data_IF_116121035292
#
_entry.id   IF_116121035292
#
_cell.length_a   1.000
_cell.length_b   1.000
_cell.length_c   1.000
_cell.angle_alpha   90.00
_cell.angle_beta   90.00
_cell.angle_gamma   90.00
#
_symmetry.space_group_name_H-M   'P 1'
#
loop_
_entity.id
_entity.type
_entity.pdbx_description
1 polymer ?
#
# COMPACT_ATOMS: atom_id res chain seq x y z
N UNK A 1 12.45 4.87 14.70
CA UNK A 1 12.24 3.62 14.42
C UNK A 1 13.35 3.26 13.70
N UNK A 2 13.89 1.97 14.00
CA UNK A 2 14.73 1.05 13.23
C UNK A 2 14.02 -0.19 13.09
N UNK A 3 14.07 -0.62 11.55
CA UNK A 3 13.38 -1.48 11.36
C UNK A 3 13.98 -2.87 10.82
N UNK A 4 14.00 -4.37 11.05
CA UNK A 4 14.40 -5.23 10.35
C UNK A 4 13.03 -6.12 9.27
N UNK A 5 13.59 -5.71 8.24
CA UNK A 5 12.44 -6.64 7.00
C UNK A 5 13.13 -7.67 6.74
N UNK A 6 12.20 -9.51 6.60
CA UNK A 6 12.93 -10.43 5.97
C UNK A 6 11.75 -10.53 4.90
N UNK A 7 12.36 -10.81 3.46
CA UNK A 7 11.50 -11.00 2.35
C UNK A 7 11.85 -12.61 2.07
N UNK A 8 10.59 -12.79 1.94
CA UNK A 8 10.64 -14.93 1.50
C UNK A 8 9.94 -15.03 0.15
N UNK A 9 10.42 -15.65 -0.76
CA UNK A 9 10.24 -15.87 -2.04
C UNK A 9 9.88 -17.26 -1.98
N UNK A 10 8.65 -17.79 -2.37
CA UNK A 10 8.66 -19.14 -3.14
C UNK A 10 8.47 -19.68 -4.35
N UNK A 11 8.88 -20.92 -4.90
CA UNK A 11 8.87 -20.89 -5.94
C UNK A 11 7.87 -21.51 -6.80
N UNK A 12 6.47 -22.09 -6.02
CA UNK A 12 5.18 -22.22 -6.21
C UNK A 12 4.36 -21.92 -5.05
N UNK A 13 2.95 -21.46 -5.14
CA UNK A 13 1.89 -21.37 -4.48
C UNK A 13 0.60 -22.14 -4.56
N UNK A 14 0.81 -23.02 -5.32
CA UNK A 14 -0.57 -23.83 -6.15
C UNK A 14 -0.35 -24.99 -5.63
N UNK A 15 0.41 -25.27 -4.33
CA UNK A 15 0.77 -26.43 -4.03
C UNK A 15 1.12 -26.61 -2.35
N UNK A 16 0.39 -26.91 -1.64
CA UNK A 16 1.07 -26.95 -0.08
C UNK A 16 0.69 -28.20 0.12
N UNK A 17 2.00 -28.62 0.61
CA UNK A 17 2.30 -28.28 2.11
C UNK A 17 3.63 -28.02 2.15
N UNK A 18 4.62 -27.81 1.04
CA UNK A 18 5.75 -27.52 1.25
C UNK A 18 6.62 -26.71 0.09
N UNK A 19 6.25 -25.36 0.45
CA UNK A 19 6.17 -23.93 -0.15
C UNK A 19 7.89 -23.59 -0.22
N UNK A 20 8.12 -23.98 -1.45
CA UNK A 20 9.93 -24.70 -1.06
C UNK A 20 10.34 -22.90 -1.54
N UNK A 21 10.63 -22.70 -0.47
CA UNK A 21 11.81 -21.30 -0.29
C UNK A 21 13.04 -20.92 -1.33
N UNK A 22 12.21 -20.29 -2.25
CA UNK A 22 13.17 -19.93 -3.14
C UNK A 22 14.33 -19.18 -2.69
N UNK A 23 14.82 -18.21 -2.32
CA UNK A 23 15.33 -17.46 -1.08
C UNK A 23 14.92 -16.43 -0.25
N UNK A 24 15.66 -16.41 0.87
CA UNK A 24 15.19 -15.56 1.98
C UNK A 24 16.48 -14.39 2.12
N UNK A 25 16.16 -12.96 2.39
CA UNK A 25 17.09 -12.03 2.45
C UNK A 25 16.59 -11.30 3.53
N UNK A 26 17.04 -10.79 4.67
CA UNK A 26 17.16 -10.09 5.47
C UNK A 26 17.73 -8.62 5.82
N UNK A 27 17.27 -7.41 5.84
CA UNK A 27 17.49 -6.42 5.98
C UNK A 27 17.38 -5.71 6.88
N UNK A 28 18.51 -4.96 7.93
CA UNK A 28 18.47 -4.47 8.99
C UNK A 28 18.86 -3.21 9.04
N UNK A 29 18.46 -2.16 10.01
CA UNK A 29 18.46 -0.78 10.37
C UNK A 29 17.88 -0.12 9.23
N UNK A 30 16.76 -0.45 8.87
CA UNK A 30 15.84 0.40 8.11
C UNK A 30 15.21 1.22 8.48
N UNK A 31 15.29 2.42 7.81
CA UNK A 31 14.26 3.68 7.98
C UNK A 31 12.55 3.00 7.28
N UNK A 32 11.58 3.83 8.29
CA UNK A 32 10.42 3.37 7.76
C UNK A 32 10.40 3.47 5.99
N UNK A 33 10.64 4.84 5.20
CA UNK A 33 10.52 4.95 3.96
C UNK A 33 11.24 3.49 2.90
N UNK A 34 12.70 3.32 3.40
CA UNK A 34 13.24 2.34 3.08
C UNK A 34 13.11 1.25 2.91
N UNK A 35 12.50 0.73 4.00
CA UNK A 35 11.34 -0.72 4.55
C UNK A 35 10.28 -0.75 3.74
N UNK A 36 9.49 0.49 3.21
CA UNK A 36 8.14 0.48 2.35
C UNK A 36 8.52 0.40 1.09
N UNK A 37 9.69 0.84 0.53
CA UNK A 37 10.17 0.65 -0.73
C UNK A 37 10.70 -0.39 -1.02
N UNK A 38 11.55 -0.64 -0.31
CA UNK A 38 12.33 -2.55 -0.40
C UNK A 38 11.35 -3.73 -0.29
N UNK A 39 9.62 -3.63 0.25
CA UNK A 39 9.02 -4.16 0.26
C UNK A 39 8.53 -4.18 -1.15
N UNK A 40 8.40 -2.92 -1.65
CA UNK A 40 7.68 -2.42 -2.82
C UNK A 40 8.14 -3.44 -4.00
N UNK A 41 9.50 -2.81 -4.24
CA UNK A 41 10.37 -3.68 -4.97
C UNK A 41 10.15 -5.09 -5.18
N UNK A 42 9.97 -5.72 -4.22
CA UNK A 42 10.30 -7.35 -3.84
C UNK A 42 8.96 -7.55 -4.10
N UNK A 43 7.43 -7.19 -3.64
CA UNK A 43 6.31 -7.34 -3.63
C UNK A 43 5.29 -6.98 -5.21
N UNK A 44 5.79 -6.25 -6.22
CA UNK A 44 5.38 -5.77 -7.27
C UNK A 44 4.68 -6.53 -8.06
N UNK A 45 3.64 -6.85 -8.65
CA UNK A 45 2.74 -7.20 -9.53
C UNK A 45 2.41 -8.88 -9.34
N UNK A 46 3.30 -9.82 -10.36
CA UNK A 46 3.22 -10.95 -10.14
C UNK A 46 4.38 -11.85 -9.31
N UNK A 47 5.13 -10.67 -8.36
CA UNK A 47 6.30 -11.26 -7.64
C UNK A 47 5.18 -11.02 -6.14
N UNK A 48 4.08 -10.31 -5.97
CA UNK A 48 3.15 -10.70 -4.94
C UNK A 48 3.00 -11.93 -4.33
N UNK A 49 2.33 -12.79 -5.36
CA UNK A 49 1.29 -13.66 -5.06
C UNK A 49 2.24 -14.92 -4.61
N UNK A 50 4.00 -14.84 -4.78
CA UNK A 50 4.82 -15.77 -4.30
C UNK A 50 5.87 -15.46 -3.15
N UNK A 51 5.76 -13.78 -2.78
CA UNK A 51 6.63 -13.43 -2.19
C UNK A 51 5.55 -12.73 -0.53
N UNK A 52 6.34 -13.36 0.84
CA UNK A 52 6.12 -12.93 1.83
C UNK A 52 7.02 -11.85 2.59
N UNK A 53 6.71 -11.18 3.47
CA UNK A 53 7.59 -10.15 4.43
C UNK A 53 7.09 -9.89 5.69
N UNK A 54 8.30 -10.03 6.49
CA UNK A 54 8.02 -9.64 8.38
C UNK A 54 8.98 -8.39 8.24
N UNK A 55 8.05 -7.66 9.50
CA UNK A 55 8.45 -6.16 9.60
C UNK A 55 8.77 -6.37 11.17
N UNK A 56 9.89 -6.00 11.94
CA UNK A 56 10.46 -6.22 13.10
C UNK A 56 10.53 -4.83 13.73
N UNK A 57 10.31 -4.13 14.51
CA UNK A 57 11.16 -2.39 15.22
C UNK A 57 12.21 -3.79 16.16
N UNK A 58 13.70 -2.94 15.34
CA UNK A 58 14.60 -4.01 16.43
C UNK A 58 14.82 -2.81 17.61
N UNK A 59 13.91 -2.27 17.76
CA UNK A 59 13.97 -1.23 19.13
C UNK A 59 13.25 -2.18 20.66
N UNK A 60 11.84 -2.58 19.50
CA UNK A 60 11.15 -3.23 21.02
C UNK A 60 10.82 -4.32 20.80
N UNK A 61 11.76 -5.35 19.58
CA UNK A 61 11.44 -6.62 19.26
C UNK A 61 9.78 -6.75 18.65
N UNK A 62 8.91 -5.98 18.53
CA UNK A 62 7.47 -6.52 18.40
C UNK A 62 7.17 -6.16 16.34
N UNK A 63 6.70 -7.06 15.99
CA UNK A 63 5.86 -7.03 14.88
C UNK A 63 5.64 -5.93 14.36
N UNK A 64 5.44 -5.45 13.10
CA UNK A 64 5.06 -3.77 12.68
C UNK A 64 4.55 -4.31 11.22
N UNK A 65 3.21 -3.52 11.54
CA UNK A 65 2.38 -3.69 9.54
C UNK A 65 3.06 -2.81 8.53
N UNK A 66 2.75 -3.22 7.70
CA UNK A 66 3.03 -2.37 6.30
C UNK A 66 2.32 -0.99 6.72
N UNK A 67 0.90 -0.88 7.12
CA UNK A 67 -0.16 0.38 7.22
C UNK A 67 0.37 1.39 8.67
N UNK A 68 0.95 0.14 9.74
CA UNK A 68 1.52 1.51 11.03
C UNK A 68 2.98 1.83 10.21
N UNK A 69 3.77 1.56 9.11
CA UNK A 69 5.04 2.10 8.16
C UNK A 69 4.37 3.02 7.88
N UNK A 70 3.42 2.86 7.16
CA UNK A 70 3.27 3.83 6.55
C UNK A 70 2.41 5.43 7.00
N UNK A 71 1.86 4.89 8.14
CA UNK A 71 1.40 5.90 8.99
C UNK A 71 2.69 6.84 9.83
N UNK A 72 4.15 6.08 10.14
CA UNK A 72 4.67 6.92 10.54
C UNK A 72 5.53 7.27 9.76
N UNK A 73 5.77 6.84 8.92
CA UNK A 73 6.26 7.94 7.58
C UNK A 73 5.22 9.04 7.04
N UNK A 74 4.40 9.19 7.20
CA UNK A 74 3.30 10.01 6.85
C UNK A 74 3.26 11.24 7.64
N UNK A 75 3.39 10.82 9.10
CA UNK A 75 3.54 11.64 9.86
C UNK A 75 4.81 12.36 9.73
N UNK A 76 6.30 11.64 9.82
CA UNK A 76 7.05 12.28 9.40
C UNK A 76 7.59 13.34 8.07
N UNK A 77 6.55 12.81 7.20
CA UNK A 77 6.62 13.57 5.77
C UNK A 77 5.46 15.00 5.76
N UNK A 78 4.71 14.93 6.87
CA UNK A 78 3.56 16.26 7.65
C UNK A 78 5.16 17.10 8.28
N UNK A 79 6.18 17.02 8.89
CA UNK A 79 6.86 17.39 8.96
C UNK A 79 8.35 18.03 8.67
N UNK A 80 8.03 17.48 7.74
CA UNK A 80 9.69 17.43 6.55
C UNK A 80 9.17 17.53 5.33
N UNK A 81 9.05 18.38 4.60
CA UNK A 81 8.73 18.72 3.28
C UNK A 81 10.09 17.97 2.15
N UNK A 82 10.94 17.67 2.45
CA UNK A 82 12.55 16.84 1.93
C UNK A 82 11.67 15.28 2.04
N UNK A 83 11.12 14.93 2.23
CA UNK A 83 10.15 13.62 3.04
C UNK A 83 9.08 13.48 2.38
N UNK A 84 8.27 14.26 1.95
CA UNK A 84 7.12 14.50 1.72
C UNK A 84 7.05 13.82 -0.37
N UNK A 85 8.12 14.25 -0.35
CA UNK A 85 8.24 13.77 -2.38
C UNK A 85 8.36 12.32 -2.24
N UNK A 86 9.44 11.68 -1.28
CA UNK A 86 9.83 10.34 -1.25
C UNK A 86 8.35 9.51 -0.91
N UNK A 87 7.13 9.84 0.02
CA UNK A 87 6.31 9.39 0.61
C UNK A 87 5.66 9.53 -0.13
N UNK A 88 4.79 10.46 -0.70
CA UNK A 88 3.72 10.84 -2.23
C UNK A 88 4.13 9.46 -3.17
N UNK A 89 5.71 9.43 -3.84
CA UNK A 89 5.86 8.49 -4.86
C UNK A 89 5.43 6.79 -4.27
N UNK A 90 5.98 6.58 -3.17
CA UNK A 90 5.83 5.29 -3.00
C UNK A 90 4.30 4.96 -2.83
N UNK A 91 3.48 5.97 -1.96
CA UNK A 91 2.12 5.64 -2.09
C UNK A 91 1.28 5.90 -3.08
N UNK A 92 1.96 6.86 -4.24
CA UNK A 92 1.03 6.76 -6.15
C UNK A 92 1.57 5.27 -5.93
N UNK A 93 2.87 4.62 -5.91
CA UNK A 93 2.70 3.44 -6.44
C UNK A 93 2.46 2.23 -5.81
N UNK A 94 1.76 2.17 -4.63
CA UNK A 94 0.95 1.67 -4.05
C UNK A 94 -0.43 1.54 -4.32
N UNK A 95 -1.02 2.98 -4.41
CA UNK A 95 -2.42 3.19 -5.19
C UNK A 95 -2.16 2.63 -6.84
N UNK A 96 -1.51 3.06 -7.43
CA UNK A 96 -1.57 2.53 -8.74
C UNK A 96 -1.57 1.24 -9.12
N UNK A 97 -1.25 0.28 -8.10
CA UNK A 97 -1.79 -1.46 -8.18
C UNK A 97 -2.90 -1.37 -7.75
N UNK A 98 -3.56 -0.61 -7.15
CA UNK A 98 -5.29 -0.70 -6.92
C UNK A 98 -6.05 -0.32 -7.96
N UNK A 99 -5.88 1.04 -8.52
CA UNK A 99 -6.03 2.11 -9.45
C UNK A 99 -6.62 0.71 -10.81
N UNK A 100 -5.25 0.14 -11.44
CA UNK A 100 -5.06 -0.20 -12.54
C UNK A 100 -4.09 -1.91 -12.35
N UNK A 101 -5.10 -2.93 -11.31
CA UNK A 101 -4.69 -3.87 -11.34
C UNK A 101 -4.79 -4.65 -12.76
N UNK A 102 -5.05 -4.72 -14.07
CA UNK A 102 -4.94 -4.92 -14.87
C UNK A 102 -3.68 -4.84 -16.04
N UNK A 103 -2.98 -4.10 -15.36
CA UNK A 103 -1.75 -2.88 -16.12
C UNK A 103 -0.79 -3.84 -16.06
N UNK A 104 -0.77 -4.88 -17.15
CA UNK A 104 0.49 -5.90 -17.83
C UNK A 104 1.74 -5.09 -18.21
N UNK A 105 1.76 -4.01 -18.32
CA UNK A 105 2.80 -3.18 -19.28
C UNK A 105 1.98 -2.24 -20.42
N UNK A 106 0.70 -2.43 -20.36
CA UNK A 106 0.30 -1.99 -21.93
C UNK A 106 -0.74 -0.46 -21.32
N UNK A 107 -0.77 0.55 -21.92
CA UNK A 107 -1.27 1.91 -21.39
C UNK A 107 -2.40 1.96 -21.87
N UNK A 108 -3.79 1.78 -20.86
CA UNK A 108 -4.95 1.47 -20.93
C UNK A 108 -5.65 2.83 -20.42
N UNK A 109 -7.14 3.25 -20.81
CA UNK A 109 -7.74 3.75 -20.71
C UNK A 109 -7.77 4.19 -18.92
N UNK A 110 -8.15 5.39 -18.12
CA UNK A 110 -8.81 5.84 -17.39
C UNK A 110 -9.00 4.77 -16.36
N UNK A 111 -8.70 4.69 -15.60
CA UNK A 111 -9.24 3.41 -14.54
C UNK A 111 -10.74 3.40 -13.67
N UNK A 112 -11.21 2.61 -13.98
CA UNK A 112 -12.64 2.58 -13.62
C UNK A 112 -13.20 3.43 -12.19
N UNK A 113 -14.28 3.62 -12.36
CA UNK A 113 -14.85 4.72 -11.03
C UNK A 113 -15.07 3.93 -9.66
N UNK A 114 -14.67 2.48 -9.86
CA UNK A 114 -14.78 1.58 -8.52
C UNK A 114 -13.31 1.80 -8.22
N UNK A 115 -12.43 1.12 -8.42
CA UNK A 115 -10.97 2.14 -8.44
C UNK A 115 -10.40 2.57 -7.41
N UNK A 116 -11.35 3.85 -8.16
CA UNK A 116 -10.81 4.85 -7.46
C UNK A 116 -11.58 5.56 -6.00
N UNK A 117 -12.43 5.00 -5.72
CA UNK A 117 -13.06 4.68 -4.81
C UNK A 117 -13.29 4.06 -3.83
N UNK A 118 -11.69 2.87 -3.97
CA UNK A 118 -11.18 1.70 -3.22
C UNK A 118 -9.92 2.21 -2.72
N UNK A 119 -9.52 3.08 -3.40
CA UNK A 119 -8.01 3.76 -3.81
C UNK A 119 -8.27 4.81 -2.30
N UNK A 120 -9.68 5.71 -2.24
CA UNK A 120 -9.63 7.11 -1.63
C UNK A 120 -10.12 6.07 -0.16
N UNK A 121 -10.89 4.98 0.03
CA UNK A 121 -11.35 3.77 1.13
C UNK A 121 -9.76 3.54 2.02
N UNK A 122 -8.84 3.09 0.85
CA UNK A 122 -7.41 2.59 1.26
C UNK A 122 -6.64 4.02 2.40
N UNK A 123 -6.98 5.05 1.53
CA UNK A 123 -6.37 5.95 2.28
C UNK A 123 -7.32 6.48 3.15
N UNK A 124 -8.10 6.56 3.76
CA UNK A 124 -8.63 6.69 4.99
C UNK A 124 -8.89 5.73 5.62
N UNK A 125 -8.34 4.75 5.58
CA UNK A 125 -8.25 3.34 6.04
C UNK A 125 -7.29 3.82 7.05
N UNK A 126 -5.96 4.40 6.19
CA UNK A 126 -4.39 4.41 6.48
C UNK A 126 -4.53 5.85 7.41
N UNK A 127 -5.33 6.65 6.88
CA UNK A 127 -5.28 8.26 7.30
C UNK A 127 -6.63 8.88 7.64
N UNK A 128 -6.51 9.32 8.79
CA UNK A 128 -7.73 10.05 9.81
C UNK A 128 -7.92 11.43 8.41
N UNK A 129 -6.81 11.53 8.73
CA UNK A 129 -6.54 13.19 7.47
C UNK A 129 -5.51 12.91 6.56
N UNK A 130 -6.19 13.64 5.52
CA UNK A 130 -5.16 13.42 4.29
C UNK A 130 -4.99 15.08 3.52
N UNK A 131 -3.79 15.03 4.10
CA UNK A 131 -3.21 16.75 3.92
C UNK A 131 -3.48 17.18 1.95
N UNK A 132 -3.36 18.21 2.05
CA UNK A 132 -3.85 18.57 0.55
C UNK A 132 -2.65 18.23 -0.34
N UNK A 133 -0.91 18.66 0.28
CA UNK A 133 -0.16 18.76 -0.36
C UNK A 133 0.20 17.37 -0.90
N UNK A 134 -0.47 16.09 -0.20
CA UNK A 134 -0.80 14.54 -0.56
C UNK A 134 -1.51 14.85 -2.04
N UNK A 135 -3.03 14.90 -1.47
CA UNK A 135 -3.91 14.53 -2.46
C UNK A 135 -3.34 15.81 -4.08
N UNK A 136 -2.78 16.99 -3.92
CA UNK A 136 -2.10 17.89 -5.29
C UNK A 136 -1.00 16.59 -5.57
N UNK A 137 0.06 15.91 -4.92
CA UNK A 137 0.74 15.04 -5.71
C UNK A 137 0.25 13.72 -6.29
N UNK A 138 -0.93 13.52 -5.38
CA UNK A 138 -1.04 12.07 -6.18
C UNK A 138 -1.98 11.96 -7.57
N UNK A 139 -2.91 13.07 -7.23
CA UNK A 139 -3.73 13.70 -8.45
C UNK A 139 -2.73 13.82 -9.64
N UNK A 140 -1.55 14.80 -9.02
CA UNK A 140 -0.78 14.59 -10.75
C UNK A 140 -0.35 13.57 -11.05
N UNK A 141 0.33 12.77 -10.02
CA UNK A 141 1.23 10.72 -10.60
C UNK A 141 -0.21 10.13 -10.69
N UNK A 142 -1.26 10.49 -10.75
CA UNK A 142 -2.24 9.24 -11.15
C UNK A 142 -3.21 9.68 -11.98
N UNK A 143 -3.02 11.17 -12.18
CA UNK A 143 -4.14 12.08 -13.16
C UNK A 143 -5.43 11.74 -13.02
N UNK A 144 -6.06 11.81 -11.84
CA UNK A 144 -7.16 11.80 -11.28
C UNK A 144 -7.17 12.65 -10.34
N UNK A 145 -8.56 12.87 -10.05
CA UNK A 145 -9.42 13.30 -8.64
C UNK A 145 -9.20 12.96 -7.41
N UNK A 146 -8.22 12.63 -6.69
CA UNK A 146 -8.67 12.57 -5.72
C UNK A 146 -9.22 13.11 -4.52
N UNK A 147 -9.08 14.29 -4.84
CA UNK A 147 -9.77 15.25 -4.04
C UNK A 147 -11.26 15.23 -3.93
N UNK A 148 -11.52 14.93 -5.32
CA UNK A 148 -13.52 14.53 -5.84
C UNK A 148 -13.99 12.79 -4.77
N UNK A 149 -13.06 12.53 -4.69
CA UNK A 149 -13.59 10.44 -4.34
C UNK A 149 -13.49 10.55 -2.59
N UNK A 150 -11.84 11.14 -1.86
CA UNK A 150 -12.17 11.90 -0.61
C UNK A 150 -13.53 12.10 0.13
N UNK A 151 -14.19 13.19 -0.51
CA UNK A 151 -14.99 13.71 -0.69
C UNK A 151 -16.36 13.21 -0.75
N UNK A 152 -16.60 12.11 -1.55
CA UNK A 152 -17.52 11.55 -1.74
C UNK A 152 -17.27 10.38 -0.74
N UNK A 153 -16.64 9.79 -0.26
CA UNK A 153 -15.90 8.84 0.46
C UNK A 153 -16.54 9.82 1.98
N UNK A 154 -16.17 10.92 2.06
CA UNK A 154 -16.33 11.30 3.63
C UNK A 154 -18.21 11.32 3.72
N UNK A 155 -18.82 11.92 2.68
CA UNK A 155 -20.45 12.35 2.27
C UNK A 155 -21.36 10.63 2.68
N UNK A 156 -20.97 9.47 2.41
CA UNK A 156 -21.10 8.53 2.15
C UNK A 156 -20.89 7.94 3.60
N UNK A 157 -19.56 8.13 4.48
CA UNK A 157 -19.50 7.63 5.77
C UNK A 157 -20.06 8.42 6.80
N UNK A 158 -20.41 9.81 6.36
CA UNK A 158 -21.63 10.69 7.16
C UNK A 158 -22.79 9.98 7.35
N UNK A 159 -23.02 9.48 6.04
CA UNK A 159 -24.90 9.36 5.82
C UNK A 159 -25.05 7.75 6.40
N UNK A 160 -23.79 6.85 6.62
CA UNK A 160 -23.90 5.54 6.77
C UNK A 160 -24.17 4.63 5.95
N UNK A 161 -23.74 5.19 4.32
CA UNK A 161 -24.00 4.44 3.41
C UNK A 161 -22.76 4.22 2.75
N UNK A 162 -21.30 4.26 3.36
CA UNK A 162 -20.24 3.35 2.86
C UNK A 162 -20.77 1.88 2.61
N UNK A 163 -21.05 1.30 1.55
CA UNK A 163 -21.81 0.17 1.02
C UNK A 163 -20.31 -0.60 1.22
N UNK A 164 -19.95 -1.86 1.71
CA UNK A 164 -18.78 -2.87 1.31
C UNK A 164 -18.40 -2.67 0.20
N UNK A 165 -18.49 -2.46 -1.15
CA UNK A 165 -18.05 -2.65 -2.51
C UNK A 165 -16.92 -1.33 -2.34
N UNK A 166 -17.51 -0.22 -1.02
CA UNK A 166 -16.54 1.35 -1.50
C UNK A 166 -15.17 0.73 -1.25
N UNK A 167 -15.13 -0.35 -0.12
CA UNK A 167 -13.71 -0.20 0.49
C UNK A 167 -12.92 -1.59 1.14
N UNK A 168 -14.08 -2.77 0.24
CA UNK A 168 -13.44 -4.32 -0.03
C UNK A 168 -12.79 -4.56 -1.10
N UNK A 169 -11.42 -4.89 -0.76
CA UNK A 169 -10.84 -5.97 -1.84
C UNK A 169 -10.55 -7.08 -0.55
N UNK A 170 -11.28 -7.79 -0.16
CA UNK A 170 -10.98 -9.25 0.31
C UNK A 170 -11.38 -10.02 -0.49
N UNK A 171 -10.20 -10.35 -0.97
CA UNK A 171 -10.73 -11.88 -1.92
C UNK A 171 -10.40 -12.90 -0.51
N UNK A 172 -11.89 -13.26 -0.17
CA UNK A 172 -11.88 -14.56 0.44
C UNK A 172 -11.27 -15.44 0.25
N UNK A 173 -10.31 -15.68 0.24
CA UNK A 173 -9.25 -17.06 0.39
C UNK A 173 -9.13 -17.66 1.47
N UNK A 174 -10.49 -18.12 2.20
CA UNK A 174 -10.97 -18.56 3.19
C UNK A 174 -10.40 -20.31 2.77
N UNK A 175 -9.10 -20.50 3.17
CA UNK A 175 -9.56 -22.25 3.13
C UNK A 175 -10.03 -22.97 3.87
N UNK A 176 -10.84 -24.21 3.55
CA UNK A 176 -11.69 -24.67 4.14
C UNK A 176 -11.04 -26.03 4.50
#
# INVERSE_FOLDING_TARGET
>A
MLLRVTITRYADWLTQPDNIVDWTTTHYRLDPYRALELIQEHTRRIWNEFTDYTIVDETTAFPVTLDDMARAAYETARQDPTCQTRFATWLAGLLHELLFPWDDGAPMAEPHWRYWAHAACKLRELFDTVDDWLIDRLDATCNGDFRLELARHDVAAASGLLKPWHCHHTPSITPS
#
